data_IF_576929633042
#
_entry.id   IF_576929633042
#
_cell.length_a   1.000
_cell.length_b   1.000
_cell.length_c   1.000
_cell.angle_alpha   90.00
_cell.angle_beta   90.00
_cell.angle_gamma   90.00
#
_symmetry.space_group_name_H-M   'P 1'
#
loop_
_entity.id
_entity.type
_entity.pdbx_description
1 polymer ?
#
# COMPACT_ATOMS: atom_id res chain seq x y z
N UNK A 1 -6.49 5.79 -24.16
CA UNK A 1 -5.39 5.48 -23.79
C UNK A 1 -5.13 6.95 -23.12
N UNK A 2 -4.71 8.09 -23.85
CA UNK A 2 -4.30 9.40 -23.81
C UNK A 2 -4.90 9.63 -22.19
N UNK A 3 -6.54 9.49 -22.01
CA UNK A 3 -7.25 10.18 -21.05
C UNK A 3 -6.69 8.94 -19.45
N UNK A 4 -6.57 7.84 -19.99
CA UNK A 4 -6.37 6.89 -19.07
C UNK A 4 -4.94 7.21 -18.21
N UNK A 5 -3.72 7.39 -19.04
CA UNK A 5 -2.39 7.69 -18.74
C UNK A 5 -2.76 9.12 -17.76
N UNK A 6 -3.31 10.28 -18.30
CA UNK A 6 -3.65 11.10 -17.45
C UNK A 6 -4.47 11.11 -15.63
N UNK A 7 -5.26 10.42 -16.37
CA UNK A 7 -6.18 10.13 -14.39
C UNK A 7 -5.14 9.53 -13.93
N UNK A 8 -4.10 8.52 -14.58
CA UNK A 8 -2.89 7.56 -13.82
C UNK A 8 -2.17 8.90 -13.13
N UNK A 9 -1.76 9.59 -14.04
CA UNK A 9 -0.83 10.65 -13.09
C UNK A 9 -1.61 11.45 -11.81
N UNK A 10 -3.01 11.87 -12.01
CA UNK A 10 -3.34 12.36 -11.38
C UNK A 10 -3.54 11.95 -9.91
N UNK A 11 -4.11 10.23 -10.16
CA UNK A 11 -4.30 9.91 -9.20
C UNK A 11 -2.91 9.39 -8.33
N UNK A 12 -1.68 9.19 -8.91
CA UNK A 12 -0.19 9.01 -8.38
C UNK A 12 -0.05 10.54 -7.48
N UNK A 13 -0.59 11.19 -8.17
CA UNK A 13 -0.77 12.69 -7.20
C UNK A 13 -1.22 13.02 -5.51
N UNK A 14 -2.68 12.41 -6.42
CA UNK A 14 -3.74 12.64 -4.86
C UNK A 14 -3.13 11.31 -4.04
N UNK A 15 -2.64 9.81 -4.13
CA UNK A 15 -2.26 9.14 -3.58
C UNK A 15 -0.99 9.72 -2.41
N UNK A 16 0.28 10.24 -3.28
CA UNK A 16 1.14 11.29 -2.44
C UNK A 16 0.54 12.14 -1.77
N UNK A 17 -0.29 13.05 -1.99
CA UNK A 17 -0.66 13.84 -1.44
C UNK A 17 -1.72 13.56 -0.02
N UNK A 18 -2.42 12.42 -0.17
CA UNK A 18 -3.07 11.72 1.11
C UNK A 18 -2.14 11.34 1.91
N UNK A 19 -0.88 10.34 1.13
CA UNK A 19 0.51 9.97 2.37
C UNK A 19 1.43 11.23 3.17
N UNK A 20 1.01 12.30 2.62
CA UNK A 20 1.87 13.34 3.13
C UNK A 20 0.93 13.69 4.12
N UNK A 21 -0.21 13.85 4.08
CA UNK A 21 -1.03 14.65 4.75
C UNK A 21 -1.56 13.74 5.99
N UNK A 22 -1.73 12.27 6.28
CA UNK A 22 -1.66 11.28 6.96
C UNK A 22 -0.35 11.07 7.78
N UNK A 23 0.73 11.20 7.44
CA UNK A 23 1.58 11.59 8.04
C UNK A 23 2.03 12.57 8.80
N UNK A 24 1.75 13.91 8.38
CA UNK A 24 1.60 14.61 8.88
C UNK A 24 0.40 15.34 10.05
N UNK A 25 -0.64 14.60 9.78
CA UNK A 25 -2.02 14.67 10.44
C UNK A 25 -2.22 13.69 11.94
N UNK A 26 -1.72 12.66 11.40
CA UNK A 26 -1.59 11.28 12.21
C UNK A 26 -0.66 11.06 12.77
N UNK A 27 0.31 11.59 13.93
CA UNK A 27 1.36 11.21 14.38
C UNK A 27 0.92 10.92 16.10
N UNK A 28 1.06 9.77 16.70
CA UNK A 28 1.23 9.74 17.96
C UNK A 28 2.39 8.89 18.47
N UNK A 29 2.63 9.19 19.32
CA UNK A 29 3.88 8.31 20.09
C UNK A 29 3.51 6.97 20.81
N UNK A 30 4.37 6.19 20.15
CA UNK A 30 3.74 4.63 20.87
C UNK A 30 4.47 4.30 22.08
N UNK A 31 3.69 4.26 23.04
CA UNK A 31 4.06 4.00 24.42
C UNK A 31 5.49 2.91 24.65
N UNK A 32 5.57 1.88 23.67
CA UNK A 32 7.29 1.28 23.71
C UNK A 32 7.62 1.43 22.28
N UNK A 33 9.00 0.66 22.19
CA UNK A 33 9.49 0.60 21.49
C UNK A 33 9.29 -0.40 19.94
N UNK A 34 8.92 0.09 18.58
CA UNK A 34 8.34 -0.87 17.46
C UNK A 34 9.20 -2.02 17.17
N UNK A 35 10.21 -2.46 17.99
CA UNK A 35 10.68 -3.40 17.37
C UNK A 35 11.41 -3.29 16.14
N UNK A 36 11.84 -2.53 15.60
CA UNK A 36 12.46 -2.23 14.49
C UNK A 36 11.61 -1.53 13.62
N UNK A 37 10.09 -1.32 13.77
CA UNK A 37 9.05 -0.36 12.73
C UNK A 37 9.40 1.05 13.47
N UNK A 38 9.36 1.74 12.16
CA UNK A 38 9.38 3.16 12.15
C UNK A 38 7.89 3.54 12.01
N UNK A 39 6.37 2.67 11.55
CA UNK A 39 5.24 3.20 11.25
C UNK A 39 4.73 2.75 12.58
N UNK A 40 4.17 3.27 13.06
CA UNK A 40 3.09 2.71 14.41
C UNK A 40 2.05 1.76 14.01
N UNK A 41 1.22 2.23 12.98
CA UNK A 41 0.49 2.15 12.13
C UNK A 41 0.52 0.57 11.24
N UNK A 42 1.76 0.78 10.85
CA UNK A 42 2.13 -0.76 9.81
C UNK A 42 2.48 -1.76 11.31
N UNK A 43 2.99 -1.23 12.88
CA UNK A 43 3.32 -2.62 13.57
C UNK A 43 2.30 -3.06 14.22
N UNK A 44 0.89 -2.22 14.50
CA UNK A 44 -0.34 -2.51 14.59
C UNK A 44 -0.76 -3.54 13.79
N UNK A 45 -1.03 -3.48 12.48
CA UNK A 45 -1.52 -4.19 11.44
C UNK A 45 -0.79 -5.57 11.40
N UNK A 46 0.37 -5.73 12.29
CA UNK A 46 1.54 -6.99 12.28
C UNK A 46 1.21 -7.26 13.65
N UNK A 47 1.04 -6.67 14.61
CA UNK A 47 0.95 -7.36 16.12
C UNK A 47 1.00 -8.91 15.80
N UNK A 48 1.42 -9.06 17.04
CA UNK A 48 1.23 -10.63 17.33
C UNK A 48 0.48 -11.51 18.12
N UNK A 49 -0.02 -10.28 19.21
CA UNK A 49 -0.99 -10.72 20.26
C UNK A 49 -1.56 -9.29 20.49
N UNK A 50 -2.64 -9.67 21.21
CA UNK A 50 -3.67 -8.04 21.64
C UNK A 50 -2.59 -7.30 23.19
N UNK A 51 -1.59 -8.02 23.71
CA UNK A 51 -0.78 -7.39 24.21
C UNK A 51 0.32 -6.58 23.63
N UNK A 52 0.51 -7.06 22.39
CA UNK A 52 1.30 -6.17 21.64
C UNK A 52 0.72 -5.16 21.16
N UNK A 53 -0.34 -5.15 20.51
CA UNK A 53 -1.56 -4.37 20.27
C UNK A 53 -1.78 -3.36 21.26
N UNK A 54 -2.34 -3.41 22.67
CA UNK A 54 -2.56 -2.50 23.83
C UNK A 54 -1.05 -2.15 24.33
N UNK A 55 0.03 -2.72 23.79
CA UNK A 55 1.16 -1.97 23.86
C UNK A 55 2.10 -0.67 23.68
N UNK A 56 1.02 -0.68 21.99
CA UNK A 56 1.65 0.34 20.65
C UNK A 56 0.21 1.54 21.13
N UNK A 57 -0.65 0.94 21.16
CA UNK A 57 -1.79 2.18 21.27
C UNK A 57 -2.58 2.42 22.55
N UNK A 58 -2.29 1.44 23.26
CA UNK A 58 -3.03 1.56 24.90
C UNK A 58 -4.18 1.38 25.35
N UNK A 59 -4.60 1.61 25.94
CA UNK A 59 -5.91 1.35 26.63
C UNK A 59 -6.96 1.80 25.91
N UNK A 60 -8.53 1.51 25.97
CA UNK A 60 -9.62 1.87 25.35
C UNK A 60 -9.73 3.68 25.71
N UNK A 61 -9.45 4.12 26.54
CA UNK A 61 -9.40 5.43 27.12
C UNK A 61 -8.63 6.65 26.71
N UNK A 62 -7.68 5.48 26.02
CA UNK A 62 -6.10 6.43 25.73
C UNK A 62 -6.40 7.18 24.47
N UNK A 63 -5.44 8.59 24.57
CA UNK A 63 -5.51 9.19 23.04
C UNK A 63 -5.52 9.08 21.91
N UNK A 64 -4.34 7.74 21.79
CA UNK A 64 -4.05 6.66 20.60
C UNK A 64 -4.78 6.21 20.16
N UNK A 65 -5.67 5.50 21.00
CA UNK A 65 -6.95 5.28 20.12
C UNK A 65 -8.08 5.99 19.44
N UNK A 66 -8.26 7.35 19.58
CA UNK A 66 -8.35 8.46 18.91
C UNK A 66 -8.09 8.80 18.07
N UNK A 67 -6.92 9.06 17.94
CA UNK A 67 -5.92 9.24 16.63
C UNK A 67 -6.08 7.96 15.94
N UNK A 68 -5.88 6.66 16.15
CA UNK A 68 -5.79 5.53 15.31
C UNK A 68 -7.21 5.38 14.73
N UNK A 69 -8.63 5.75 15.70
CA UNK A 69 -9.88 6.06 14.83
C UNK A 69 -9.76 6.90 13.61
N UNK A 70 -9.73 8.02 14.07
CA UNK A 70 -8.98 9.38 13.18
C UNK A 70 -8.27 8.82 11.79
N UNK A 71 -7.12 8.17 11.71
CA UNK A 71 -5.95 7.85 10.91
C UNK A 71 -7.29 6.55 10.37
N UNK A 72 -7.98 5.50 10.69
CA UNK A 72 -8.44 4.54 9.88
C UNK A 72 -9.07 5.12 8.82
N UNK A 73 -10.36 6.66 9.21
CA UNK A 73 -11.39 7.42 8.35
C UNK A 73 -10.03 7.56 7.57
N UNK A 74 -9.33 8.38 7.67
CA UNK A 74 -8.48 8.60 6.31
C UNK A 74 -7.95 7.61 5.61
N UNK A 75 -7.64 6.47 5.98
CA UNK A 75 -7.08 5.24 5.50
C UNK A 75 -7.94 4.48 4.53
N UNK A 76 -9.38 4.53 4.72
CA UNK A 76 -10.83 4.49 3.47
C UNK A 76 -10.62 4.93 2.12
N UNK A 77 -9.88 6.58 2.53
CA UNK A 77 -10.24 7.22 1.47
C UNK A 77 -8.99 7.20 0.62
N UNK A 78 -7.71 6.78 1.21
CA UNK A 78 -6.10 6.29 0.52
C UNK A 78 -6.26 5.10 -0.07
N UNK A 79 -7.39 4.18 0.93
CA UNK A 79 -7.11 2.57 -0.45
C UNK A 79 -8.20 3.06 -1.24
N UNK A 80 -8.85 3.82 -1.29
CA UNK A 80 -10.10 3.82 -2.45
C UNK A 80 -9.15 4.35 -3.67
N UNK A 81 -7.97 5.34 -3.14
CA UNK A 81 -7.39 6.45 -4.25
C UNK A 81 -6.19 5.97 -5.27
N UNK A 82 -5.21 4.41 -4.21
CA UNK A 82 -4.37 3.66 -4.57
C UNK A 82 -4.59 2.75 -4.73
N UNK A 83 -5.85 1.45 -4.78
CA UNK A 83 -6.85 1.16 -5.40
C UNK A 83 -6.79 1.44 -7.10
N UNK A 84 -7.52 2.46 -7.26
CA UNK A 84 -7.90 3.23 -8.38
C UNK A 84 -6.36 3.69 -9.20
N UNK A 85 -5.29 3.95 -8.41
CA UNK A 85 -4.08 3.91 -9.15
C UNK A 85 -3.83 2.48 -9.62
N UNK A 86 -3.86 1.85 -8.58
CA UNK A 86 -3.20 0.35 -9.51
C UNK A 86 -4.33 -0.07 -10.62
N UNK A 87 -5.00 0.05 -10.45
CA UNK A 87 -6.07 -0.46 -11.23
C UNK A 87 -6.52 0.39 -12.54
N UNK A 88 -5.57 1.35 -12.78
CA UNK A 88 -5.61 2.09 -13.52
C UNK A 88 -4.20 1.78 -14.39
N UNK A 89 -3.14 1.72 -13.62
CA UNK A 89 -1.76 1.06 -14.30
C UNK A 89 -1.95 -0.34 -14.80
N UNK A 90 -2.99 -1.19 -14.18
CA UNK A 90 -3.54 -2.68 -14.50
C UNK A 90 -4.12 -2.34 -15.73
N UNK A 91 -5.03 -1.62 -16.12
CA UNK A 91 -5.66 -1.12 -17.52
C UNK A 91 -4.57 -0.73 -18.70
N UNK A 92 -4.01 0.27 -18.27
CA UNK A 92 -2.69 1.04 -19.02
C UNK A 92 -1.68 -0.63 -19.76
N UNK A 93 -1.24 -1.70 -18.61
CA UNK A 93 -0.40 -2.47 -19.00
C UNK A 93 -1.52 -3.65 -19.89
N UNK A 94 -2.73 -3.75 -19.41
CA UNK A 94 -3.57 -4.57 -20.40
C UNK A 94 -3.69 -4.25 -21.91
N UNK A 95 -3.37 -2.97 -22.14
CA UNK A 95 -3.36 -2.32 -23.04
C UNK A 95 -2.18 -2.30 -23.98
N UNK A 96 -1.86 -2.43 -23.34
CA UNK A 96 -0.15 -2.34 -24.24
C UNK A 96 0.44 -3.55 -25.40
N UNK A 97 0.57 -3.66 -26.26
CA UNK A 97 1.11 -3.97 -26.98
C UNK A 97 2.27 -4.93 -27.69
N UNK A 98 2.14 -6.01 -26.31
CA UNK A 98 3.15 -6.71 -25.87
C UNK A 98 2.74 -8.21 -25.08
N UNK A 99 3.40 -9.26 -25.88
CA UNK A 99 3.16 -10.72 -25.53
C UNK A 99 2.75 -10.94 -23.59
N UNK A 100 1.83 -11.17 -23.52
CA UNK A 100 0.99 -11.24 -22.31
C UNK A 100 0.46 -10.44 -21.82
N UNK A 101 0.84 -9.19 -22.20
CA UNK A 101 0.34 -7.49 -21.57
C UNK A 101 -1.05 -7.69 -20.54
N UNK A 102 -1.82 -8.09 -21.79
CA UNK A 102 -3.82 -8.55 -21.31
C UNK A 102 -3.59 -8.94 -20.13
N UNK A 103 -3.05 -10.68 -19.58
CA UNK A 103 -3.13 -11.20 -18.88
C UNK A 103 -2.76 -10.91 -17.85
N UNK A 104 -1.46 -10.35 -17.64
CA UNK A 104 -0.47 -9.55 -17.01
C UNK A 104 -1.58 -8.73 -16.19
N UNK A 105 -2.21 -7.51 -16.71
CA UNK A 105 -2.93 -6.70 -16.63
C UNK A 105 -4.51 -7.09 -15.75
N UNK A 106 -4.60 -8.17 -16.27
CA UNK A 106 -6.22 -8.65 -15.92
C UNK A 106 -4.94 -8.84 -14.25
N UNK A 107 -3.97 -9.74 -14.30
CA UNK A 107 -3.55 -10.42 -13.38
C UNK A 107 -3.31 -9.59 -11.99
N UNK A 108 -2.75 -8.33 -12.64
CA UNK A 108 -2.52 -7.34 -11.10
C UNK A 108 -3.80 -6.57 -10.85
N UNK A 109 -4.38 -6.38 -11.87
CA UNK A 109 -6.33 -5.71 -11.37
C UNK A 109 -6.76 -6.48 -10.57
N UNK A 110 -6.99 -7.71 -10.58
CA UNK A 110 -7.39 -9.14 -9.46
C UNK A 110 -6.58 -8.63 -8.36
N UNK A 111 -5.16 -9.03 -8.30
CA UNK A 111 -4.61 -8.84 -7.17
C UNK A 111 -4.39 -7.19 -6.20
N UNK A 112 -4.75 -6.29 -6.63
CA UNK A 112 -4.63 -5.20 -6.15
C UNK A 112 -6.55 -4.63 -5.75
N UNK A 113 -7.32 -5.31 -6.37
CA UNK A 113 -8.66 -5.42 -6.02
C UNK A 113 -8.81 -6.12 -4.29
N UNK A 114 -8.08 -7.44 -4.55
CA UNK A 114 -7.92 -8.61 -3.31
C UNK A 114 -7.58 -7.71 -2.30
N UNK A 115 -6.31 -6.78 -2.78
CA UNK A 115 -5.19 -6.49 -1.84
C UNK A 115 -6.74 -5.35 -1.03
N UNK A 116 -6.87 -4.18 -1.53
CA UNK A 116 -8.42 -3.37 -1.39
C UNK A 116 -8.85 -4.22 0.03
N UNK A 117 -9.57 -5.06 -0.82
CA UNK A 117 -10.25 -5.30 0.35
C UNK A 117 -9.98 -6.40 1.46
N UNK A 118 -8.63 -7.32 1.14
CA UNK A 118 -8.19 -7.10 2.59
C UNK A 118 -7.26 -5.97 3.62
N UNK A 119 -7.35 -4.78 3.06
CA UNK A 119 -6.89 -3.24 3.74
C UNK A 119 -8.40 -3.06 4.56
N UNK A 120 -9.45 -3.39 3.73
CA UNK A 120 -10.70 -3.16 4.39
C UNK A 120 -11.06 -3.79 5.73
N UNK A 121 -10.55 -4.80 5.30
CA UNK A 121 -10.77 -5.97 6.65
C UNK A 121 -9.83 -5.25 7.65
N UNK A 122 -8.47 -5.20 7.22
CA UNK A 122 -7.37 -5.39 8.17
C UNK A 122 -7.96 -4.04 9.05
N UNK A 123 -8.56 -2.61 8.32
CA UNK A 123 -9.08 -1.60 8.83
C UNK A 123 -10.58 -2.16 10.25
N UNK A 124 -11.05 -3.18 9.54
CA UNK A 124 -12.10 -3.47 10.57
C UNK A 124 -11.93 -4.11 11.40
N UNK A 125 -10.91 -5.02 11.77
CA UNK A 125 -10.63 -5.23 12.88
C UNK A 125 -9.63 -4.66 14.28
N UNK A 126 -8.78 -3.81 13.54
CA UNK A 126 -8.19 -2.44 13.92
C UNK A 126 -9.39 -1.78 14.76
N UNK A 127 -10.10 -1.85 14.18
CA UNK A 127 -11.87 -0.97 14.85
C UNK A 127 -12.16 -1.80 15.68
N UNK A 128 -12.17 -3.42 15.76
CA UNK A 128 -12.88 -4.38 16.59
C UNK A 128 -11.53 -4.47 18.16
N UNK A 129 -10.67 -4.27 17.29
CA UNK A 129 -9.52 -4.22 18.53
C UNK A 129 -9.49 -3.20 19.68
N UNK A 130 -9.82 -1.66 18.89
CA UNK A 130 -9.85 -0.06 19.64
C UNK A 130 -11.13 -0.65 20.79
N UNK A 131 -11.98 -1.45 20.51
CA UNK A 131 -13.45 -1.49 20.85
C UNK A 131 -13.49 -2.89 22.31
N UNK A 132 -12.17 -3.56 22.19
CA UNK A 132 -11.96 -4.56 23.20
C UNK A 132 -11.45 -4.21 24.42
N UNK A 133 -11.76 -4.75 25.46
CA UNK A 133 -11.13 -4.64 26.48
C UNK A 133 -9.88 -5.32 26.39
N UNK A 134 -8.38 -4.36 26.92
CA UNK A 134 -7.07 -5.41 26.88
C UNK A 134 -6.96 -6.67 28.02
N UNK A 135 -7.98 -6.85 28.65
CA UNK A 135 -7.98 -8.29 29.04
C UNK A 135 -8.90 -9.53 28.75
N UNK A 136 -9.42 -8.66 27.19
CA UNK A 136 -10.34 -9.93 26.66
C UNK A 136 -9.50 -11.27 25.75
N UNK A 137 -10.03 -12.09 25.62
CA UNK A 137 -9.64 -13.24 24.45
C UNK A 137 -9.67 -12.65 22.89
N UNK A 138 -8.59 -10.94 23.07
CA UNK A 138 -9.14 -10.71 21.59
C UNK A 138 -8.26 -10.97 20.30
N UNK A 139 -7.44 -12.80 20.38
CA UNK A 139 -6.19 -13.43 20.11
C UNK A 139 -6.80 -13.84 18.71
N UNK A 140 -7.99 -14.17 18.54
CA UNK A 140 -8.72 -14.26 17.22
C UNK A 140 -9.07 -13.15 16.33
N UNK A 141 -8.75 -11.60 16.76
CA UNK A 141 -8.90 -10.50 16.73
C UNK A 141 -7.68 -10.37 15.47
N UNK A 142 -6.91 -10.73 16.46
CA UNK A 142 -5.72 -9.82 15.95
C UNK A 142 -5.26 -11.30 14.92
N UNK A 143 -5.67 -12.60 15.09
CA UNK A 143 -4.91 -13.32 13.82
C UNK A 143 -5.16 -12.83 13.15
N UNK A 144 -6.81 -12.89 12.55
CA UNK A 144 -7.18 -12.51 11.61
C UNK A 144 -7.02 -11.01 11.12
N UNK A 145 -6.19 -9.83 12.27
CA UNK A 145 -5.92 -8.60 11.76
C UNK A 145 -4.72 -9.00 11.12
N UNK A 146 -3.85 -9.76 11.65
CA UNK A 146 -2.49 -9.76 11.10
C UNK A 146 -2.54 -10.62 9.34
N UNK A 147 -3.29 -11.89 9.49
CA UNK A 147 -3.56 -12.62 8.35
C UNK A 147 -4.05 -11.45 7.00
N UNK A 148 -5.24 -10.56 7.64
CA UNK A 148 -5.15 -9.79 6.42
C UNK A 148 -4.59 -8.51 6.30
N UNK A 149 -3.76 -8.13 7.25
CA UNK A 149 -2.28 -7.33 6.51
C UNK A 149 -1.09 -7.89 5.83
N UNK A 150 -0.63 -9.15 6.24
CA UNK A 150 -0.10 -9.97 5.33
C UNK A 150 -0.39 -10.57 3.84
N UNK A 151 -1.67 -10.67 3.76
CA UNK A 151 -2.35 -10.78 2.19
C UNK A 151 -2.31 -9.72 1.92
N UNK A 152 -2.90 -8.04 2.20
CA UNK A 152 -2.73 -6.88 1.82
C UNK A 152 -1.55 -7.31 1.49
N UNK A 153 -0.40 -6.74 2.28
CA UNK A 153 0.79 -6.40 1.61
C UNK A 153 1.53 -7.42 0.33
N UNK A 154 1.31 -8.74 0.66
CA UNK A 154 1.53 -9.64 -0.01
C UNK A 154 1.18 -9.59 -1.76
N UNK A 155 -0.05 -9.26 -1.81
CA UNK A 155 -0.87 -9.04 -2.92
C UNK A 155 -0.58 -7.68 -3.68
N UNK A 156 -0.12 -7.06 -2.75
CA UNK A 156 0.59 -4.95 -2.76
C UNK A 156 2.08 -5.34 -3.78
N UNK A 157 2.47 -6.09 -2.94
CA UNK A 157 4.08 -6.37 -3.84
C UNK A 157 3.65 -7.15 -5.13
N UNK A 158 2.71 -8.50 -5.25
CA UNK A 158 2.56 -9.12 -6.41
C UNK A 158 2.16 -8.18 -7.51
N UNK A 159 1.08 -7.11 -7.37
CA UNK A 159 0.58 -6.44 -8.03
C UNK A 159 1.55 -5.67 -9.17
N UNK A 160 2.51 -4.34 -7.80
CA UNK A 160 4.06 -3.92 -7.79
C UNK A 160 4.71 -4.45 -8.85
N UNK A 161 5.38 -5.70 -8.84
CA UNK A 161 5.68 -7.01 -9.58
C UNK A 161 5.46 -6.81 -10.91
N UNK A 162 3.88 -6.96 -11.20
CA UNK A 162 3.31 -7.21 -12.51
C UNK A 162 3.29 -5.88 -13.43
N UNK A 163 2.62 -4.86 -12.36
CA UNK A 163 3.06 -3.47 -13.63
C UNK A 163 4.35 -2.52 -13.63
N UNK A 164 5.63 -3.26 -12.85
CA UNK A 164 6.62 -2.79 -12.85
C UNK A 164 7.18 -3.18 -14.32
N UNK A 165 6.15 -4.19 -15.16
CA UNK A 165 6.58 -4.61 -16.52
C UNK A 165 6.20 -3.83 -17.83
N UNK A 166 5.49 -2.71 -16.84
CA UNK A 166 4.93 -1.71 -18.06
C UNK A 166 5.89 -0.70 -18.49
N UNK A 167 6.79 -0.99 -17.09
CA UNK A 167 7.78 0.32 -17.81
C UNK A 167 9.36 -0.54 -18.21
N UNK A 168 9.73 -1.60 -17.43
CA UNK A 168 10.77 -2.18 -17.88
C UNK A 168 10.93 -2.65 -19.52
N UNK A 169 9.80 -2.62 -19.93
CA UNK A 169 10.11 -2.91 -21.06
C UNK A 169 10.55 -2.01 -22.09
N UNK A 170 10.52 -0.14 -21.57
CA UNK A 170 11.01 0.13 -22.69
C UNK A 170 12.12 0.72 -22.95
N UNK A 171 13.15 1.12 -23.82
CA UNK A 171 13.99 0.77 -24.07
C UNK A 171 14.66 2.47 -23.91
N UNK A 172 14.03 3.14 -23.05
CA UNK A 172 14.42 4.75 -22.54
C UNK A 172 14.50 4.56 -20.57
N UNK A 173 14.56 5.90 -20.20
CA UNK A 173 14.98 6.35 -19.06
C UNK A 173 14.14 5.90 -17.97
N UNK A 174 12.60 6.21 -18.75
CA UNK A 174 11.04 5.31 -17.78
C UNK A 174 11.35 4.05 -17.28
N UNK A 175 12.16 3.12 -17.98
CA UNK A 175 12.31 2.02 -17.68
C UNK A 175 12.76 1.92 -15.86
N UNK A 176 13.29 2.68 -15.47
CA UNK A 176 14.06 2.87 -13.97
C UNK A 176 12.59 3.01 -13.11
N UNK A 177 11.32 3.33 -13.42
CA UNK A 177 10.60 3.43 -12.80
C UNK A 177 10.30 1.58 -12.21
N UNK A 178 10.22 1.24 -13.30
CA UNK A 178 9.72 -0.35 -13.36
C UNK A 178 10.76 -1.07 -12.52
N UNK A 179 12.06 -0.63 -12.53
CA UNK A 179 13.58 -1.08 -11.57
C UNK A 179 13.21 -0.84 -10.05
N UNK A 180 12.44 0.55 -9.87
CA UNK A 180 12.50 0.94 -8.42
C UNK A 180 11.09 -0.11 -8.19
N UNK A 181 10.32 -0.07 -9.05
CA UNK A 181 8.77 -1.29 -8.47
C UNK A 181 9.07 -2.42 -8.54
N UNK A 182 10.25 -3.40 -8.71
CA UNK A 182 10.92 -4.33 -8.90
C UNK A 182 11.97 -4.56 -7.52
N UNK A 183 12.31 -2.85 -7.21
CA UNK A 183 13.36 -3.48 -5.79
C UNK A 183 12.21 -3.19 -4.77
N UNK A 184 11.39 -2.70 -4.55
CA UNK A 184 10.22 -2.50 -3.58
C UNK A 184 9.35 -3.74 -3.31
N UNK A 185 9.37 -4.49 -4.31
CA UNK A 185 9.10 -5.88 -4.66
C UNK A 185 9.71 -6.89 -3.78
N UNK A 186 11.09 -6.71 -4.14
CA UNK A 186 11.87 -7.64 -3.44
C UNK A 186 11.84 -7.50 -1.76
N UNK A 187 12.14 -5.71 -1.63
CA UNK A 187 12.28 -5.61 -0.05
C UNK A 187 11.25 -5.96 0.71
N UNK A 188 10.01 -5.59 -0.43
CA UNK A 188 8.58 -5.94 0.33
C UNK A 188 8.50 -7.64 0.70
N UNK A 189 8.69 -8.38 -0.08
CA UNK A 189 8.27 -9.77 -0.20
C UNK A 189 9.47 -10.48 0.64
N UNK A 190 10.69 -9.91 0.59
CA UNK A 190 11.81 -10.42 2.40
C UNK A 190 10.76 -10.05 3.51
N UNK A 191 10.63 -8.74 3.78
CA UNK A 191 9.63 -8.39 4.47
C UNK A 191 8.58 -9.12 5.31
N UNK A 192 7.88 -9.80 4.57
CA UNK A 192 6.82 -10.54 5.21
C UNK A 192 7.55 -12.11 5.38
N UNK A 193 8.89 -12.47 5.78
CA UNK A 193 10.02 -13.51 6.32
C UNK A 193 10.07 -12.29 7.43
N UNK A 194 10.53 -10.98 7.41
CA UNK A 194 10.78 -9.88 8.38
C UNK A 194 10.35 -9.05 8.28
N UNK A 195 9.16 -8.88 9.16
CA UNK A 195 7.86 -7.99 8.73
C UNK A 195 8.22 -6.37 9.36
N UNK A 196 9.61 -6.22 9.98
CA UNK A 196 9.90 -4.67 9.66
C UNK A 196 10.33 -4.04 8.64
N UNK A 197 10.94 -5.31 7.83
CA UNK A 197 11.44 -4.95 6.18
C UNK A 197 10.49 -4.86 5.08
N UNK A 198 9.25 -4.46 6.27
CA UNK A 198 7.95 -4.05 4.91
C UNK A 198 7.83 -2.20 4.47
N UNK A 199 8.54 -1.99 5.59
CA UNK A 199 8.43 -0.39 5.09
C UNK A 199 9.96 0.07 4.41
N UNK A 200 10.98 -0.62 4.23
CA UNK A 200 12.18 -0.67 3.25
C UNK A 200 11.37 -0.26 2.06
N UNK A 201 10.41 -1.17 1.25
CA UNK A 201 9.91 -1.30 0.24
C UNK A 201 9.35 0.03 0.16
N UNK A 202 8.79 1.01 1.32
CA UNK A 202 8.09 2.25 0.94
C UNK A 202 8.84 3.18 0.45
N UNK A 203 10.19 3.32 0.47
CA UNK A 203 11.27 4.56 -0.08
C UNK A 203 11.36 3.85 -2.09
N UNK A 204 11.80 2.74 -2.49
CA UNK A 204 11.50 2.79 -3.51
C UNK A 204 10.29 2.75 -3.71
N UNK A 205 9.41 2.07 -3.39
CA UNK A 205 7.86 2.24 -4.28
C UNK A 205 7.38 3.77 -4.17
N UNK A 206 8.08 4.67 -3.92
CA UNK A 206 7.03 5.87 -2.89
C UNK A 206 7.82 6.80 -4.51
N UNK A 207 9.31 6.69 -4.59
CA UNK A 207 10.30 7.63 -5.38
C UNK A 207 9.36 6.75 -6.87
N UNK A 208 9.24 5.56 -7.24
CA UNK A 208 8.95 5.45 -8.66
C UNK A 208 6.76 5.90 -8.62
N UNK A 209 6.28 5.98 -7.91
CA UNK A 209 5.05 6.30 -8.01
C UNK A 209 5.18 7.67 -8.42
N UNK A 210 6.08 9.08 -7.32
CA UNK A 210 6.17 10.72 -7.68
C UNK A 210 6.92 10.22 -9.78
N UNK A 211 7.56 9.48 -9.86
CA UNK A 211 8.12 9.50 -11.29
C UNK A 211 6.80 9.27 -11.98
N UNK A 212 5.77 8.30 -11.45
CA UNK A 212 5.00 7.99 -12.69
C UNK A 212 3.90 9.26 -12.74
N UNK A 213 3.54 9.68 -11.60
CA UNK A 213 2.81 10.95 -11.68
C UNK A 213 3.54 12.02 -12.61
N UNK A 214 4.48 12.11 -12.25
CA UNK A 214 5.17 12.78 -13.28
C UNK A 214 5.08 12.68 -14.83
N UNK A 215 5.81 11.70 -15.22
CA UNK A 215 5.65 11.11 -16.30
C UNK A 215 4.07 10.80 -16.86
N UNK A 216 3.51 10.47 -16.13
CA UNK A 216 2.06 10.28 -16.86
C UNK A 216 1.29 11.82 -16.71
N UNK A 217 1.73 12.73 -16.34
CA UNK A 217 1.10 14.14 -15.81
C UNK A 217 1.16 15.24 -17.14
N UNK A 218 2.90 15.05 -17.33
CA UNK A 218 3.60 16.26 -18.14
C UNK A 218 4.40 15.33 -19.06
N UNK A 219 4.25 13.69 -18.88
CA UNK A 219 4.92 13.64 -20.71
C UNK A 219 4.30 12.38 -21.06
N UNK A 220 2.58 12.61 -21.26
CA UNK A 220 1.97 11.65 -21.49
C UNK A 220 2.48 11.03 -22.76
N UNK A 221 2.60 11.55 -24.02
CA UNK A 221 2.83 11.79 -25.41
C UNK A 221 4.30 10.77 -25.26
N UNK A 222 5.15 10.56 -24.39
CA UNK A 222 6.68 9.79 -24.66
C UNK A 222 5.63 8.31 -24.26
N UNK A 223 4.68 7.93 -23.40
CA UNK A 223 4.77 6.78 -22.86
C UNK A 223 3.51 6.38 -24.03
N UNK A 224 2.74 7.04 -24.63
CA UNK A 224 1.68 6.30 -25.83
C UNK A 224 2.91 5.93 -27.25
N UNK A 225 4.13 6.20 -27.08
CA UNK A 225 4.59 5.45 -28.31
C UNK A 225 4.59 3.73 -28.40
N UNK A 226 4.08 3.08 -26.58
CA UNK A 226 4.04 1.50 -26.59
C UNK A 226 2.50 0.75 -26.89
N UNK A 227 1.70 1.75 -27.03
CA UNK A 227 0.16 0.88 -27.39
C UNK A 227 0.03 1.70 -28.76
#
# INVERSE_FOLDING_TARGET
MKTTILSTGILAFLSIAISLWTLMAFQFEPKVSLKGFQSPIVAIGLASSPQVFSSIVGDTQDPNCTIVRKSLRADYVFIAVYWLLYVSMSILFAGCNCPGAYQFGIAAGVCITAAAVFDVFENSYIAQMLSLPATDNGHDVINKLRHASLAKWTLIFVTTALVSQLFIRRNDWIAFIGYLFVLATALGLSGLLYNPAIEWASLPMGIGIVMTAVVFTFCPKKFLREF
#
